data_IF_997773948243
#
_entry.id   IF_997773948243
#
_cell.length_a   1.000
_cell.length_b   1.000
_cell.length_c   1.000
_cell.angle_alpha   90.00
_cell.angle_beta   90.00
_cell.angle_gamma   90.00
#
_symmetry.space_group_name_H-M   'P 1'
#
loop_
_entity.id
_entity.type
_entity.pdbx_description
1 polymer ?
#
# COMPACT_ATOMS: atom_id res chain seq x y z
N UNK A 1 5.32 -14.83 -1.54
CA UNK A 1 5.55 -13.67 0.00
C UNK A 1 5.60 -14.42 1.16
N UNK A 2 5.12 -15.95 1.46
CA UNK A 2 5.59 -16.66 2.58
C UNK A 2 7.52 -16.16 2.77
N UNK A 3 8.32 -16.14 2.08
CA UNK A 3 9.46 -15.62 2.84
C UNK A 3 9.96 -14.24 2.95
N UNK A 4 8.70 -13.43 2.01
CA UNK A 4 8.98 -11.96 3.25
C UNK A 4 8.43 -11.86 4.52
N UNK A 5 7.42 -12.37 4.24
CA UNK A 5 6.85 -12.36 5.81
C UNK A 5 7.58 -13.24 6.96
N UNK A 6 8.17 -14.36 6.44
CA UNK A 6 8.95 -14.63 7.76
C UNK A 6 10.05 -13.68 8.48
N UNK A 7 10.62 -13.14 7.08
CA UNK A 7 11.92 -11.76 7.50
C UNK A 7 11.04 -10.94 8.17
N UNK A 8 10.10 -10.13 7.93
CA UNK A 8 9.32 -9.11 8.25
C UNK A 8 9.37 -9.84 10.04
N UNK A 9 8.73 -11.20 10.81
CA UNK A 9 8.70 -11.37 11.51
C UNK A 9 10.05 -12.00 12.49
N UNK A 10 10.96 -12.13 11.71
CA UNK A 10 12.51 -12.51 12.47
C UNK A 10 13.30 -11.40 12.73
N UNK A 11 12.66 -10.46 11.78
CA UNK A 11 13.83 -8.76 11.72
C UNK A 11 12.56 -7.94 12.44
N UNK A 12 11.36 -8.11 12.83
CA UNK A 12 10.41 -7.60 13.89
C UNK A 12 10.41 -5.89 12.63
N UNK A 13 10.01 -6.51 11.63
CA UNK A 13 10.16 -5.52 11.19
C UNK A 13 8.83 -5.38 10.02
N UNK A 14 8.34 -4.09 9.71
CA UNK A 14 6.54 -4.30 8.47
C UNK A 14 7.33 -4.47 7.33
N UNK A 15 7.01 -5.26 6.44
CA UNK A 15 7.21 -5.18 5.08
C UNK A 15 6.22 -5.73 4.11
N UNK A 16 5.92 -4.77 3.47
CA UNK A 16 4.67 -4.82 2.64
C UNK A 16 4.72 -4.72 1.19
N UNK A 17 3.67 -4.76 0.55
CA UNK A 17 3.98 -4.60 -1.52
C UNK A 17 4.17 -3.08 -1.09
N UNK A 18 5.02 -2.94 -2.34
CA UNK A 18 4.99 -1.65 -3.06
C UNK A 18 3.40 -1.13 -3.64
N UNK A 19 3.29 -0.07 -3.51
CA UNK A 19 2.09 1.06 -4.46
C UNK A 19 2.04 0.47 -5.85
N UNK A 20 2.94 0.60 -6.79
CA UNK A 20 2.44 0.15 -7.86
C UNK A 20 2.11 -1.66 -7.92
N UNK A 21 2.28 -2.14 -6.90
CA UNK A 21 2.40 -3.59 -6.56
C UNK A 21 0.37 -3.82 -6.30
N UNK A 22 0.21 -2.93 -5.23
CA UNK A 22 -0.83 -2.98 -4.56
C UNK A 22 -2.28 -2.24 -5.52
N UNK A 23 -1.72 -1.41 -6.03
CA UNK A 23 -2.43 -0.58 -7.58
C UNK A 23 -3.00 -1.46 -8.55
N UNK A 24 -1.90 -2.65 -8.96
CA UNK A 24 -2.39 -3.66 -9.80
C UNK A 24 -3.39 -4.73 -8.96
N UNK A 25 -2.79 -5.13 -7.94
CA UNK A 25 -3.73 -6.08 -7.19
C UNK A 25 -5.07 -5.43 -7.07
N UNK A 26 -5.65 -4.70 -6.45
CA UNK A 26 -6.70 -3.54 -6.67
C UNK A 26 -7.35 -3.26 -8.03
N UNK A 27 -6.37 -3.60 -8.94
CA UNK A 27 -7.11 -3.38 -10.36
C UNK A 27 -7.28 -2.18 -10.78
N UNK A 28 -6.22 -0.98 -10.37
CA UNK A 28 -6.10 0.23 -10.46
C UNK A 28 -5.34 0.31 -11.58
N UNK A 29 -4.60 -0.23 -11.79
CA UNK A 29 -3.53 -0.51 -13.15
C UNK A 29 -3.36 -1.61 -13.64
N UNK A 30 -3.30 -2.02 -15.08
CA UNK A 30 -3.02 -3.29 -15.49
C UNK A 30 -1.21 -3.53 -15.85
N UNK A 31 -0.82 -2.59 -15.29
CA UNK A 31 0.67 -2.12 -15.36
C UNK A 31 1.51 -3.61 -14.29
N UNK A 32 2.21 -4.72 -14.42
CA UNK A 32 2.97 -5.28 -13.58
C UNK A 32 4.25 -5.17 -13.35
N UNK A 33 4.59 -4.82 -11.92
CA UNK A 33 6.10 -4.61 -11.86
C UNK A 33 6.86 -5.38 -12.10
N UNK A 34 7.91 -4.62 -13.09
CA UNK A 34 9.13 -5.62 -13.41
C UNK A 34 9.97 -6.06 -12.30
N UNK A 35 9.98 -5.12 -11.31
CA UNK A 35 11.31 -5.49 -9.96
C UNK A 35 10.22 -5.78 -8.83
N UNK A 36 10.67 -7.16 -7.94
CA UNK A 36 10.44 -7.22 -7.06
C UNK A 36 11.02 -6.26 -5.63
N UNK A 37 10.29 -5.48 -5.68
CA UNK A 37 10.29 -4.10 -4.00
C UNK A 37 9.27 -4.44 -3.66
N UNK A 38 9.73 -4.56 -2.17
CA UNK A 38 8.63 -4.01 -1.00
C UNK A 38 8.69 -2.95 -0.02
N UNK A 39 7.57 -2.18 0.60
CA UNK A 39 8.52 -1.42 1.61
C UNK A 39 8.53 -1.96 2.83
N UNK A 40 9.68 -1.33 3.49
CA UNK A 40 10.07 -1.94 5.11
C UNK A 40 9.64 -0.67 5.73
N UNK A 41 9.47 -1.33 7.17
CA UNK A 41 9.70 0.13 8.26
C UNK A 41 11.06 -0.50 8.85
N UNK A 42 12.49 -0.70 7.93
CA UNK A 42 13.26 -1.05 7.93
C UNK A 42 14.83 -0.50 7.52
N UNK A 43 16.01 -0.33 7.08
CA UNK A 43 17.00 0.06 6.44
C UNK A 43 16.40 -0.48 4.97
N UNK A 44 16.75 0.17 3.85
CA UNK A 44 16.87 0.17 2.55
C UNK A 44 18.16 -0.76 1.89
N UNK A 45 17.03 -2.01 1.43
CA UNK A 45 18.38 -2.93 1.35
C UNK A 45 17.87 -4.05 0.15
N UNK A 46 19.28 -4.60 -0.65
CA UNK A 46 18.49 -5.73 -1.18
C UNK A 46 19.01 -6.94 -0.47
N UNK A 47 17.85 -8.06 -0.92
CA UNK A 47 18.62 -9.33 -0.16
C UNK A 47 18.14 -10.74 -1.46
N UNK A 48 18.55 -11.58 -1.15
CA UNK A 48 18.30 -12.83 -2.33
C UNK A 48 16.92 -13.23 -1.93
N UNK A 49 16.23 -14.04 -2.68
CA UNK A 49 14.84 -14.74 -2.66
C UNK A 49 15.37 -16.11 -3.47
N UNK A 50 16.38 -17.35 -2.99
CA UNK A 50 16.52 -17.96 -3.32
C UNK A 50 17.46 -17.45 -5.03
N UNK A 51 16.94 -17.73 -5.83
CA UNK A 51 17.42 -17.05 -7.23
C UNK A 51 17.30 -15.32 -7.61
N UNK A 52 16.07 -15.19 -6.71
CA UNK A 52 15.37 -13.85 -7.40
C UNK A 52 16.44 -12.47 -6.72
N UNK A 53 16.54 -11.23 -6.63
CA UNK A 53 16.71 -10.59 -6.17
C UNK A 53 15.89 -9.32 -5.49
N UNK A 54 14.96 -9.02 -4.33
CA UNK A 54 14.40 -8.83 -3.77
C UNK A 54 14.88 -7.16 -3.28
N UNK A 55 14.61 -6.23 -3.48
CA UNK A 55 14.51 -4.65 -2.96
C UNK A 55 13.65 -4.75 -1.98
N UNK A 56 14.41 -4.26 -0.82
CA UNK A 56 13.28 -3.49 0.51
C UNK A 56 14.00 -1.59 0.34
N UNK A 57 12.72 -1.06 0.09
CA UNK A 57 12.78 0.02 0.57
C UNK A 57 12.16 0.90 1.44
N UNK A 58 13.23 1.42 2.45
CA UNK A 58 12.45 2.27 3.90
C UNK A 58 11.10 3.26 2.90
N UNK A 59 10.17 3.20 4.45
CA UNK A 59 8.98 3.46 3.70
C UNK A 59 8.61 4.53 4.84
N UNK A 60 7.74 5.56 4.87
CA UNK A 60 7.50 5.99 6.39
C UNK A 60 6.11 5.57 7.08
N UNK A 61 5.85 6.09 8.18
CA UNK A 61 4.78 4.97 8.92
C UNK A 61 3.67 4.99 8.37
N UNK A 62 3.15 6.24 7.65
CA UNK A 62 1.64 6.21 7.09
C UNK A 62 1.95 5.45 5.90
N UNK A 63 3.15 5.07 4.90
CA UNK A 63 2.62 4.17 4.09
C UNK A 63 2.73 2.62 4.56
N UNK A 64 3.30 2.56 5.89
CA UNK A 64 3.46 0.99 6.54
C UNK A 64 1.70 0.81 7.19
N UNK A 65 1.34 2.00 7.58
CA UNK A 65 -0.23 1.74 7.77
C UNK A 65 -0.53 0.11 7.81
N UNK A 66 -1.61 0.19 8.31
CA UNK A 66 -2.56 -1.12 7.83
C UNK A 66 -2.02 -2.28 7.34
N UNK A 67 -0.35 -2.45 7.67
CA UNK A 67 0.24 -3.35 6.87
C UNK A 67 -0.26 -4.73 6.44
N UNK A 68 -1.15 -5.65 6.94
CA UNK A 68 -1.99 -6.86 7.01
C UNK A 68 -3.07 -7.01 6.83
N UNK A 69 -3.76 -5.43 6.30
CA UNK A 69 -5.33 -5.51 6.46
C UNK A 69 -5.35 -5.02 4.35
N UNK A 70 -6.21 -5.01 3.91
CA UNK A 70 -6.76 -4.49 2.15
C UNK A 70 -6.52 -3.29 2.17
N UNK A 71 -7.14 -2.50 3.54
CA UNK A 71 -6.97 -1.01 3.38
C UNK A 71 -5.49 0.01 3.56
N UNK A 72 -4.55 -1.13 4.17
CA UNK A 72 -3.30 -0.73 4.00
C UNK A 72 -3.04 -0.73 2.15
N UNK A 73 -3.27 -1.80 1.42
CA UNK A 73 -3.05 -2.07 -0.32
C UNK A 73 -4.03 -0.63 -0.88
N UNK A 74 -4.74 -0.15 -0.40
CA UNK A 74 -5.60 1.18 -0.94
C UNK A 74 -4.78 2.28 -0.44
N UNK A 75 -4.24 2.45 0.58
CA UNK A 75 -3.52 3.51 1.30
C UNK A 75 -2.25 3.50 0.23
N UNK A 76 -1.51 2.53 0.21
CA UNK A 76 0.29 2.15 -0.93
C UNK A 76 -0.21 2.34 -2.44
N UNK A 77 -1.52 2.30 -2.98
CA UNK A 77 -2.02 2.30 -4.38
C UNK A 77 -2.37 3.64 -4.55
N UNK A 78 -2.85 4.21 -3.85
CA UNK A 78 -3.37 5.69 -3.48
C UNK A 78 -1.78 6.53 -3.80
N UNK A 79 -0.84 6.01 -2.40
CA UNK A 79 0.37 7.21 -2.80
C UNK A 79 1.13 6.50 -3.59
N UNK A 80 0.95 5.75 -4.26
CA UNK A 80 1.59 5.53 -5.86
C UNK A 80 1.64 6.15 -7.16
N UNK A 81 -0.39 5.98 -7.12
CA UNK A 81 -1.30 6.61 -8.33
C UNK A 81 -0.68 8.36 -7.78
N UNK A 82 -0.66 9.24 -7.15
CA UNK A 82 -0.79 10.03 -6.97
C UNK A 82 -1.84 11.11 -7.09
N UNK A 83 -2.09 12.26 -6.26
CA UNK A 83 -3.23 13.20 -6.18
C UNK A 83 -4.08 13.17 -7.71
N UNK A 84 -3.62 13.37 -8.61
CA UNK A 84 -4.50 13.68 -9.95
C UNK A 84 -5.45 12.45 -10.13
N UNK A 85 -4.69 11.24 -9.85
CA UNK A 85 -5.85 9.93 -9.68
C UNK A 85 -6.68 9.58 -8.11
N UNK A 86 -6.43 10.28 -7.72
CA UNK A 86 -6.81 9.26 -6.56
C UNK A 86 -8.12 9.48 -6.27
N UNK A 87 -9.03 10.67 -6.54
CA UNK A 87 -10.15 10.76 -6.42
C UNK A 87 -11.36 9.55 -7.44
N UNK A 88 -10.60 9.12 -8.52
CA UNK A 88 -11.09 8.43 -9.69
C UNK A 88 -10.91 6.54 -8.71
N UNK A 89 -9.44 6.59 -8.59
CA UNK A 89 -8.81 5.20 -8.02
C UNK A 89 -9.63 5.15 -6.67
N UNK A 90 -10.24 6.24 -5.72
CA UNK A 90 -10.91 6.23 -4.57
C UNK A 90 -12.70 5.30 -5.06
N UNK A 91 -13.17 6.42 -6.06
CA UNK A 91 -14.68 6.14 -6.12
C UNK A 91 -14.59 4.37 -7.02
N UNK A 92 -13.70 3.96 -7.42
CA UNK A 92 -13.23 2.36 -7.58
C UNK A 92 -13.30 1.78 -6.63
N UNK A 93 -12.13 1.94 -5.59
CA UNK A 93 -12.63 1.30 -3.95
C UNK A 93 -13.30 1.03 -3.61
N UNK A 94 -14.46 2.15 -3.72
CA UNK A 94 -15.43 2.25 -2.72
C UNK A 94 -16.83 1.45 -3.07
N UNK A 95 -16.70 0.88 -4.66
CA UNK A 95 -17.23 -0.06 -5.52
C UNK A 95 -17.14 -1.85 -5.13
N UNK A 96 -15.47 -1.47 -4.92
CA UNK A 96 -15.02 -2.76 -5.14
C UNK A 96 -14.66 -3.69 -4.00
N UNK A 97 -14.38 -2.50 -3.08
CA UNK A 97 -14.04 -3.22 -1.62
C UNK A 97 -15.88 -3.23 -0.60
N UNK A 98 -15.26 -4.18 0.36
CA UNK A 98 -16.71 -4.24 1.68
C UNK A 98 -16.44 -2.79 2.56
N UNK A 99 -17.69 -2.48 2.45
CA UNK A 99 -17.56 -1.37 3.25
C UNK A 99 -17.30 -1.18 4.83
N UNK A 100 -16.84 -2.42 5.52
CA UNK A 100 -15.76 -2.42 6.68
C UNK A 100 -14.72 -1.72 6.10
N UNK A 101 -14.03 -2.53 4.90
CA UNK A 101 -12.82 -2.51 4.57
C UNK A 101 -12.42 -0.49 4.01
N UNK A 102 -13.41 -0.51 3.55
CA UNK A 102 -13.30 0.85 3.22
C UNK A 102 -13.40 1.87 4.46
N UNK A 103 -14.24 1.35 4.99
CA UNK A 103 -14.47 1.96 6.32
C UNK A 103 -12.92 2.45 7.27
N UNK A 104 -11.80 1.48 7.17
CA UNK A 104 -11.08 0.95 7.34
C UNK A 104 -9.65 2.12 7.08
N UNK A 105 -9.92 2.15 5.62
CA UNK A 105 -9.42 3.18 4.83
C UNK A 105 -9.59 4.94 5.07
N UNK A 106 -11.28 5.14 5.37
CA UNK A 106 -11.20 6.26 5.62
C UNK A 106 -11.16 6.74 7.36
N UNK A 107 -11.34 5.88 8.24
CA UNK A 107 -10.82 5.73 9.97
C UNK A 107 -8.86 5.71 9.80
N UNK A 108 -8.40 5.57 8.77
CA UNK A 108 -6.40 6.03 9.19
C UNK A 108 -6.56 7.17 8.24
N UNK A 109 -7.28 8.28 7.36
CA UNK A 109 -7.25 9.65 6.65
C UNK A 109 -6.49 9.92 8.15
N UNK A 110 -6.35 10.65 9.02
CA UNK A 110 -5.92 11.27 9.81
C UNK A 110 -4.30 10.94 10.35
N UNK A 111 -3.66 10.15 9.84
CA UNK A 111 -2.58 9.45 9.55
C UNK A 111 -1.98 9.66 8.73
N UNK A 112 -3.00 10.14 7.50
CA UNK A 112 -2.45 10.03 6.03
C UNK A 112 -1.73 11.57 5.98
N UNK A 113 -0.78 12.15 4.59
CA UNK A 113 -0.46 13.26 4.12
C UNK A 113 -1.76 13.84 3.90
N UNK A 114 -1.84 15.47 3.92
CA UNK A 114 -3.32 16.22 3.88
C UNK A 114 -3.96 15.85 2.68
N UNK A 115 -3.22 15.84 1.54
CA UNK A 115 -3.58 15.79 0.07
C UNK A 115 -4.47 14.32 0.29
N UNK A 116 -3.87 13.66 0.80
CA UNK A 116 -4.74 12.03 0.79
C UNK A 116 -6.18 11.96 1.78
N UNK A 117 -5.60 12.53 2.95
CA UNK A 117 -6.54 12.71 3.77
C UNK A 117 -8.14 13.49 3.30
N UNK A 118 -7.51 14.69 2.66
CA UNK A 118 -8.39 15.39 1.81
C UNK A 118 -9.35 14.62 0.78
N UNK A 119 -8.75 13.93 -0.05
CA UNK A 119 -9.24 13.18 -0.98
C UNK A 119 -10.17 11.74 -0.63
N UNK A 120 -9.21 11.27 0.23
CA UNK A 120 -10.26 9.88 1.29
C UNK A 120 -11.54 10.00 2.12
N UNK A 121 -11.26 11.75 3.02
CA UNK A 121 -12.96 12.12 3.23
C UNK A 121 -13.78 12.56 2.33
N UNK A 122 -13.48 13.48 0.97
CA UNK A 122 -14.17 13.62 0.42
C UNK A 122 -15.04 12.19 0.13
N UNK A 123 -14.65 11.92 -0.45
CA UNK A 123 -14.69 9.70 -0.87
C UNK A 123 -15.87 9.17 -0.02
N UNK A 124 -15.48 9.54 1.27
CA UNK A 124 -16.67 9.25 2.50
C UNK A 124 -17.93 9.13 2.12
N UNK A 125 -17.59 10.82 2.05
CA UNK A 125 -19.29 11.85 2.29
C UNK A 125 -19.94 12.14 0.76
N UNK A 126 -18.61 11.85 -0.41
CA UNK A 126 -19.26 11.77 -1.69
C UNK A 126 -20.15 10.09 -2.34
#
# INVERSE_FOLDING_TARGET
EQAVEALASQKGEIIVSNGAAAANALGLTTQVPVRSVYLTSGRSRKMHLGKQVVELRHAPRWQLALANRPAGEAVRALAWLGPEKADAALRTLKRKMPPGVFGELVAAAPQLPTWLAQSVGKAAHG
#
